data_IF_853144201268
#
_entry.id   IF_853144201268
#
_cell.length_a   1.000
_cell.length_b   1.000
_cell.length_c   1.000
_cell.angle_alpha   90.00
_cell.angle_beta   90.00
_cell.angle_gamma   90.00
#
_symmetry.space_group_name_H-M   'P 1'
#
loop_
_entity.id
_entity.type
_entity.pdbx_description
1 polymer ?
#
# COMPACT_ATOMS: atom_id res chain seq x y z
N UNK A 1 -46.91 21.13 -24.77
CA UNK A 1 -46.43 22.36 -24.40
C UNK A 1 -45.85 22.78 -22.55
N UNK A 2 -44.52 22.75 -23.13
CA UNK A 2 -43.60 23.01 -21.28
C UNK A 2 -43.90 22.59 -20.17
N UNK A 3 -43.35 21.27 -20.15
CA UNK A 3 -42.68 20.96 -18.25
C UNK A 3 -42.01 21.86 -17.58
N UNK A 4 -42.12 23.00 -16.56
CA UNK A 4 -41.11 23.64 -16.47
C UNK A 4 -40.27 23.04 -15.08
N UNK A 5 -39.12 22.77 -15.70
CA UNK A 5 -38.02 22.33 -14.30
C UNK A 5 -37.41 23.35 -13.86
N UNK A 6 -37.54 23.98 -12.91
CA UNK A 6 -37.14 24.45 -11.94
C UNK A 6 -35.71 24.13 -11.42
N UNK A 7 -34.41 24.91 -11.64
CA UNK A 7 -33.49 24.65 -11.70
C UNK A 7 -33.18 24.97 -10.24
N UNK A 8 -33.05 24.74 -9.00
CA UNK A 8 -32.61 25.75 -7.89
C UNK A 8 -30.93 26.25 -8.35
N UNK A 9 -31.14 27.63 -8.39
CA UNK A 9 -29.83 27.93 -8.90
C UNK A 9 -29.60 28.09 -7.16
N UNK A 10 -28.05 27.65 -6.50
CA UNK A 10 -27.97 27.83 -4.90
C UNK A 10 -26.68 28.98 -5.28
N UNK A 11 -26.54 30.03 -4.19
CA UNK A 11 -25.96 30.82 -5.05
C UNK A 11 -24.63 30.97 -4.34
N UNK A 12 -23.20 30.96 -4.73
CA UNK A 12 -22.30 30.94 -4.04
C UNK A 12 -22.09 31.25 -2.94
N UNK A 13 -22.54 32.22 -2.19
CA UNK A 13 -22.95 33.00 -1.30
C UNK A 13 -23.32 32.26 -0.24
N UNK A 14 -24.56 31.23 -0.55
CA UNK A 14 -24.88 30.78 0.35
C UNK A 14 -24.33 29.26 0.40
N UNK A 15 -23.41 28.99 -0.53
CA UNK A 15 -22.94 27.67 -0.20
C UNK A 15 -21.58 27.64 0.89
N UNK A 16 -21.15 29.03 0.98
CA UNK A 16 -20.23 30.02 1.87
C UNK A 16 -20.77 29.83 3.05
N UNK A 17 -21.84 30.43 3.16
CA UNK A 17 -22.32 30.42 4.35
C UNK A 17 -22.70 29.24 5.35
N UNK A 18 -23.08 28.71 4.39
CA UNK A 18 -23.39 26.90 5.42
C UNK A 18 -21.64 26.53 5.76
N UNK A 19 -20.62 26.31 4.77
CA UNK A 19 -19.52 25.74 5.25
C UNK A 19 -18.88 26.76 6.15
N UNK A 20 -19.32 27.99 6.07
CA UNK A 20 -18.75 29.03 7.49
C UNK A 20 -19.78 28.74 8.79
N UNK A 21 -20.63 28.09 8.69
CA UNK A 21 -21.55 27.75 9.89
C UNK A 21 -20.75 26.62 10.55
N UNK A 22 -20.72 25.58 8.98
CA UNK A 22 -20.33 24.14 9.91
C UNK A 22 -18.77 24.27 10.30
N UNK A 23 -18.45 25.22 10.01
CA UNK A 23 -16.58 25.56 10.62
C UNK A 23 -16.69 26.15 11.76
N UNK A 24 -17.80 26.89 11.93
CA UNK A 24 -17.42 27.32 13.36
C UNK A 24 -18.35 26.53 14.58
N UNK A 25 -19.08 25.32 13.96
CA UNK A 25 -19.31 24.01 15.05
C UNK A 25 -18.27 23.41 15.11
N UNK A 26 -17.27 23.14 14.36
CA UNK A 26 -16.04 22.42 14.48
C UNK A 26 -15.35 23.59 15.15
N UNK A 27 -14.83 24.26 15.00
CA UNK A 27 -14.45 25.22 15.87
C UNK A 27 -14.73 25.59 17.88
N UNK A 28 -15.51 24.79 17.66
CA UNK A 28 -16.81 25.32 19.15
C UNK A 28 -16.81 23.72 19.81
N UNK A 29 -15.95 22.73 18.89
CA UNK A 29 -16.34 21.52 19.37
C UNK A 29 -17.19 20.50 19.47
N UNK A 30 -18.46 21.32 19.01
CA UNK A 30 -19.55 20.73 19.48
C UNK A 30 -19.96 19.64 18.06
N UNK A 31 -18.95 19.17 17.60
CA UNK A 31 -19.24 17.82 16.85
C UNK A 31 -19.52 16.53 17.67
N UNK A 32 -20.67 16.36 17.58
CA UNK A 32 -20.94 14.70 18.33
C UNK A 32 -19.84 13.59 17.39
N UNK A 33 -18.89 13.48 18.23
CA UNK A 33 -17.81 12.42 17.68
C UNK A 33 -19.07 10.91 17.39
N UNK A 34 -18.94 10.71 16.22
CA UNK A 34 -20.34 9.29 15.93
C UNK A 34 -18.55 8.45 17.38
N UNK A 35 -20.03 7.83 18.19
CA UNK A 35 -19.58 6.69 19.15
C UNK A 35 -17.91 6.21 18.64
N UNK A 36 -16.65 6.96 19.54
CA UNK A 36 -15.50 6.10 19.40
C UNK A 36 -16.20 4.96 20.52
N UNK A 37 -16.59 4.08 19.21
CA UNK A 37 -15.88 2.49 20.57
C UNK A 37 -14.44 2.83 20.40
N UNK A 38 -13.68 2.85 21.66
CA UNK A 38 -12.27 2.95 21.94
C UNK A 38 -11.39 2.32 21.03
N UNK A 39 -11.31 2.91 19.70
CA UNK A 39 -10.20 1.73 18.73
C UNK A 39 -9.05 2.38 19.43
N UNK A 40 -8.72 0.41 19.57
CA UNK A 40 -7.20 0.18 19.86
C UNK A 40 -6.16 1.07 18.82
N UNK A 41 -5.86 2.24 18.71
CA UNK A 41 -4.93 3.04 18.07
C UNK A 41 -3.88 2.93 18.53
N UNK A 42 -3.54 2.78 20.00
CA UNK A 42 -2.54 2.42 20.68
C UNK A 42 -1.33 1.52 20.42
N UNK A 43 -1.89 0.31 19.72
CA UNK A 43 -0.86 -0.85 19.47
C UNK A 43 -1.15 -0.50 17.40
N UNK A 44 -0.89 0.39 16.90
CA UNK A 44 -0.57 0.47 15.86
C UNK A 44 0.26 0.77 15.21
N UNK A 45 1.23 -0.38 14.61
CA UNK A 45 2.79 0.06 14.47
C UNK A 45 3.04 0.87 12.78
N UNK A 46 1.82 -0.11 12.17
CA UNK A 46 2.24 0.48 10.79
C UNK A 46 0.35 -0.08 9.77
N UNK A 47 0.25 0.98 8.74
CA UNK A 47 -0.94 0.73 7.79
C UNK A 47 -0.11 -0.14 6.60
N UNK A 48 -0.39 -1.06 5.95
CA UNK A 48 -0.02 -1.56 4.58
C UNK A 48 -1.44 -2.20 3.93
N UNK A 49 -0.97 -2.50 2.74
CA UNK A 49 -2.27 -3.38 1.96
C UNK A 49 -1.16 -5.12 1.76
N UNK A 50 -1.94 -5.67 2.30
CA UNK A 50 -1.80 -7.35 2.32
C UNK A 50 -2.10 -7.53 1.23
N UNK A 51 -1.78 -8.14 0.35
CA UNK A 51 -2.02 -9.18 -0.98
C UNK A 51 -1.89 -10.77 0.10
N UNK A 52 -2.74 -11.22 -1.30
CA UNK A 52 -2.86 -12.68 -1.05
C UNK A 52 -1.37 -13.85 -1.49
N UNK A 53 -1.06 -14.19 -0.42
CA UNK A 53 0.28 -14.70 -0.02
C UNK A 53 -0.14 -15.85 -1.93
N UNK A 54 -1.10 -16.59 -2.56
CA UNK A 54 -1.26 -17.50 -3.58
C UNK A 54 -0.79 -16.89 -4.80
N UNK A 55 -1.64 -15.59 -5.20
CA UNK A 55 -1.27 -14.63 -6.41
C UNK A 55 0.41 -14.00 -6.32
N UNK A 56 0.78 -14.04 -5.08
CA UNK A 56 2.36 -13.57 -5.10
C UNK A 56 3.23 -14.89 -5.68
N UNK A 57 2.86 -16.44 -5.21
CA UNK A 57 3.70 -17.06 -5.37
C UNK A 57 3.03 -17.28 -6.84
N UNK A 58 2.29 -17.49 -7.60
CA UNK A 58 1.71 -17.74 -8.75
C UNK A 58 2.52 -16.61 -9.89
N UNK A 59 2.89 -15.43 -9.84
CA UNK A 59 3.47 -14.62 -10.20
C UNK A 59 5.18 -15.03 -10.37
N UNK A 60 5.80 -15.17 -8.73
CA UNK A 60 6.96 -15.84 -9.03
C UNK A 60 7.52 -17.19 -9.59
N UNK A 61 6.21 -17.93 -9.84
CA UNK A 61 6.49 -19.13 -10.12
C UNK A 61 6.23 -18.94 -12.26
N UNK A 62 5.51 -17.82 -12.31
CA UNK A 62 5.61 -17.21 -13.82
C UNK A 62 6.60 -16.55 -14.40
N UNK A 63 7.17 -16.02 -13.48
CA UNK A 63 8.71 -15.41 -13.31
C UNK A 63 9.44 -16.59 -14.15
N UNK A 64 9.73 -17.43 -12.25
CA UNK A 64 10.66 -18.34 -12.92
C UNK A 64 11.34 -19.49 -14.57
N UNK A 65 9.92 -19.33 -14.84
CA UNK A 65 9.76 -20.20 -16.06
C UNK A 65 9.86 -19.29 -16.59
N UNK A 66 10.20 -18.17 -17.15
CA UNK A 66 10.74 -17.09 -17.81
C UNK A 66 12.21 -16.50 -17.80
N UNK A 67 12.64 -16.42 -16.67
CA UNK A 67 13.78 -15.98 -16.44
C UNK A 67 14.51 -16.86 -15.74
N UNK A 68 15.18 -17.93 -16.23
CA UNK A 68 16.64 -18.81 -15.29
C UNK A 68 17.35 -18.09 -13.79
N UNK A 69 17.60 -16.77 -13.71
CA UNK A 69 17.95 -16.04 -12.90
C UNK A 69 16.69 -16.23 -11.84
N UNK A 70 15.71 -15.81 -11.82
CA UNK A 70 14.26 -16.14 -10.88
C UNK A 70 14.47 -17.30 -10.63
N UNK A 71 14.42 -18.36 -11.90
CA UNK A 71 14.32 -19.99 -11.16
C UNK A 71 15.14 -20.45 -10.48
N UNK A 72 16.27 -20.23 -10.32
CA UNK A 72 17.73 -20.53 -9.62
C UNK A 72 17.76 -19.75 -8.05
N UNK A 73 16.68 -18.00 -7.68
CA UNK A 73 16.40 -17.85 -7.09
C UNK A 73 15.81 -18.69 -5.98
N UNK A 74 14.67 -19.32 -6.80
CA UNK A 74 13.68 -19.79 -6.06
C UNK A 74 14.22 -21.30 -5.65
N UNK A 75 14.73 -22.08 -6.64
CA UNK A 75 15.14 -23.41 -5.99
C UNK A 75 16.22 -23.44 -5.19
N UNK A 76 17.15 -22.70 -4.46
CA UNK A 76 18.28 -22.01 -3.49
C UNK A 76 17.73 -21.77 -2.16
N UNK A 77 16.38 -21.50 -2.12
CA UNK A 77 16.12 -20.20 -0.66
C UNK A 77 14.61 -20.79 -0.57
N UNK A 78 14.55 -21.80 -0.88
CA UNK A 78 13.23 -22.34 -0.64
C UNK A 78 11.68 -21.33 -0.40
N UNK A 79 11.87 -20.23 -1.17
CA UNK A 79 10.95 -19.39 -0.92
C UNK A 79 9.35 -19.54 -0.78
N UNK A 80 8.94 -20.37 -2.26
CA UNK A 80 7.59 -20.60 -2.10
C UNK A 80 7.06 -21.34 -0.57
N UNK A 81 7.60 -21.70 0.28
CA UNK A 81 7.46 -22.14 1.54
C UNK A 81 7.97 -21.06 3.16
N UNK A 82 8.54 -20.55 2.35
CA UNK A 82 9.32 -19.48 3.63
C UNK A 82 8.33 -18.47 3.40
N UNK A 83 7.31 -17.81 2.30
CA UNK A 83 6.10 -16.68 2.00
C UNK A 83 4.94 -17.32 3.07
N UNK A 84 4.85 -16.38 4.08
CA UNK A 84 3.89 -16.39 4.99
C UNK A 84 2.88 -15.76 4.64
N UNK A 85 3.16 -14.54 4.60
CA UNK A 85 2.88 -13.16 4.34
C UNK A 85 3.68 -11.97 3.33
N UNK A 86 2.39 -11.68 2.60
CA UNK A 86 2.53 -10.40 1.82
C UNK A 86 1.99 -9.24 1.91
N UNK A 87 3.10 -7.97 2.02
CA UNK A 87 2.19 -6.85 2.27
C UNK A 87 3.23 -5.58 1.72
N UNK A 88 2.47 -4.73 1.53
CA UNK A 88 3.45 -3.24 0.40
C UNK A 88 2.90 -2.13 2.11
N UNK A 89 4.10 -2.04 2.79
CA UNK A 89 3.95 -1.49 3.53
C UNK A 89 3.55 0.40 2.93
N UNK A 90 2.60 1.27 3.42
CA UNK A 90 2.17 2.26 2.99
C UNK A 90 2.74 3.75 4.09
N UNK A 91 2.74 3.08 5.46
CA UNK A 91 3.17 3.86 6.37
C UNK A 91 3.80 3.11 8.16
N UNK A 92 4.67 3.45 8.14
CA UNK A 92 5.42 2.59 9.62
C UNK A 92 5.54 3.60 10.88
N UNK A 93 4.94 3.36 11.77
CA UNK A 93 4.88 4.67 12.88
C UNK A 93 6.11 5.85 13.71
N UNK A 94 7.06 4.47 13.03
CA UNK A 94 8.20 4.95 13.70
C UNK A 94 9.62 5.94 12.94
N UNK A 95 9.09 5.97 11.41
CA UNK A 95 9.41 6.55 9.98
C UNK A 95 8.31 7.63 10.08
N UNK A 96 7.60 8.06 9.99
CA UNK A 96 6.03 8.43 9.40
C UNK A 96 4.85 9.40 10.39
N UNK A 97 5.30 8.44 11.74
CA UNK A 97 4.32 9.45 13.09
C UNK A 97 3.04 8.86 12.86
N UNK A 98 2.43 9.08 13.96
CA UNK A 98 0.76 7.80 13.93
C UNK A 98 -0.01 8.93 12.97
N UNK A 99 0.24 10.30 12.86
CA UNK A 99 -0.81 10.92 11.49
C UNK A 99 -0.59 10.44 10.53
N UNK A 100 0.60 9.83 10.06
CA UNK A 100 0.51 9.43 8.56
C UNK A 100 0.21 8.11 8.94
N UNK A 101 0.08 7.05 10.00
CA UNK A 101 -0.23 6.20 9.93
C UNK A 101 -2.01 5.82 9.83
N UNK A 102 -2.41 7.08 10.79
CA UNK A 102 -3.90 6.95 10.86
C UNK A 102 -4.61 7.24 9.85
N UNK A 103 -3.95 8.51 8.20
CA UNK A 103 -4.52 9.19 6.99
C UNK A 103 -5.09 7.71 6.23
N UNK A 104 -4.48 6.77 6.59
CA UNK A 104 -5.06 5.30 5.85
C UNK A 104 -6.94 4.95 6.42
N UNK A 105 -6.78 5.58 7.21
CA UNK A 105 -8.05 4.85 7.92
C UNK A 105 -9.44 4.92 7.04
N UNK A 106 -9.61 6.02 6.51
CA UNK A 106 -10.22 6.18 5.45
C UNK A 106 -10.09 4.84 4.69
N UNK A 107 -9.43 4.31 3.97
CA UNK A 107 -9.56 3.05 3.42
C UNK A 107 -9.27 1.69 4.17
N UNK A 108 -9.13 1.50 5.17
CA UNK A 108 -9.27 0.23 6.37
C UNK A 108 -10.00 -0.69 5.82
N UNK A 109 -9.58 -1.84 5.52
CA UNK A 109 -10.88 -2.93 5.37
C UNK A 109 -11.37 -3.07 3.78
N UNK A 110 -10.77 -1.81 2.86
CA UNK A 110 -10.67 -1.80 1.32
C UNK A 110 -10.08 -2.64 0.14
N UNK A 111 -10.20 -3.21 -0.81
CA UNK A 111 -9.90 -3.80 -1.34
C UNK A 111 -8.96 -2.49 -2.44
N UNK A 112 -7.70 -2.90 -2.18
CA UNK A 112 -6.31 -1.57 -3.01
C UNK A 112 -5.43 -2.49 -4.02
N UNK A 113 -6.01 -2.11 -5.02
CA UNK A 113 -5.00 -2.87 -6.74
C UNK A 113 -3.63 -1.86 -6.67
N UNK A 114 -2.79 -3.16 -6.06
CA UNK A 114 -1.20 -3.14 -5.85
C UNK A 114 -0.75 -3.45 -7.63
N UNK A 115 0.08 -3.00 -8.33
CA UNK A 115 0.84 -3.21 -9.75
C UNK A 115 2.19 -3.60 -9.01
N UNK A 116 2.65 -4.93 -9.58
CA UNK A 116 3.75 -5.10 -9.50
C UNK A 116 4.55 -4.91 -10.67
N UNK A 117 6.06 -4.30 -10.49
CA UNK A 117 6.54 -3.64 -11.83
C UNK A 117 7.75 -4.39 -12.18
N UNK A 118 8.47 -4.63 -11.19
CA UNK A 118 9.74 -5.63 -10.71
C UNK A 118 10.15 -6.37 -10.04
N UNK A 119 10.98 -7.87 -9.90
CA UNK A 119 11.40 -8.00 -8.99
C UNK A 119 12.75 -8.39 -8.72
N UNK A 120 13.27 -7.32 -7.66
CA UNK A 120 14.39 -7.05 -7.25
C UNK A 120 15.27 -8.49 -5.69
N UNK A 121 16.43 -8.99 -6.35
CA UNK A 121 16.72 -9.30 -5.67
C UNK A 121 18.31 -9.54 -5.24
N UNK A 122 18.85 -9.75 -4.19
CA UNK A 122 20.32 -10.21 -3.62
C UNK A 122 20.38 -11.47 -3.08
N UNK A 123 21.64 -11.94 -3.30
CA UNK A 123 21.73 -13.01 -2.04
C UNK A 123 21.13 -12.88 -0.61
N UNK A 124 21.05 -11.85 0.08
CA UNK A 124 20.15 -11.43 1.34
C UNK A 124 18.91 -11.28 1.39
N UNK A 125 18.04 -10.87 0.26
CA UNK A 125 16.90 -11.01 0.28
C UNK A 125 16.27 -10.64 -1.00
N UNK A 126 14.94 -10.69 -1.38
CA UNK A 126 14.07 -10.38 -2.34
C UNK A 126 12.70 -9.32 -2.20
N UNK A 127 12.38 -8.67 -3.15
CA UNK A 127 11.78 -7.87 -2.99
C UNK A 127 10.58 -7.73 -4.15
N UNK A 128 9.05 -7.57 -4.59
CA UNK A 128 8.44 -7.01 -5.79
C UNK A 128 8.93 -5.88 -5.25
N UNK A 129 9.36 -4.30 -5.95
CA UNK A 129 8.94 -3.26 -6.27
C UNK A 129 7.23 -3.35 -6.81
N UNK A 130 6.33 -2.14 -6.65
CA UNK A 130 5.05 -2.35 -5.93
C UNK A 130 4.64 -0.22 -6.50
N UNK A 131 3.71 -0.87 -7.33
CA UNK A 131 2.94 0.18 -7.13
C UNK A 131 1.72 0.55 -6.98
N UNK A 132 1.10 1.20 -5.58
CA UNK A 132 -0.13 1.44 -5.06
C UNK A 132 -1.30 2.30 -5.87
N UNK A 133 -2.22 1.75 -6.21
CA UNK A 133 -3.36 2.12 -6.81
C UNK A 133 -4.60 3.45 -6.00
N UNK A 134 -5.28 3.42 -6.81
CA UNK A 134 -6.74 4.11 -6.55
C UNK A 134 -8.18 3.32 -5.95
N UNK A 135 -8.58 4.08 -4.91
CA UNK A 135 -9.62 3.39 -4.70
C UNK A 135 -10.84 4.40 -4.32
N UNK A 136 -12.40 4.14 -5.17
CA UNK A 136 -12.92 5.02 -5.41
C UNK A 136 -12.72 6.67 -6.41
N UNK A 137 -11.45 6.40 -7.10
CA UNK A 137 -10.96 7.46 -7.64
C UNK A 137 -10.00 8.05 -6.89
N UNK A 138 -9.67 7.66 -6.07
CA UNK A 138 -8.56 8.59 -5.09
C UNK A 138 -7.22 7.58 -5.14
N UNK A 139 -6.30 8.77 -5.44
CA UNK A 139 -5.12 7.72 -5.33
C UNK A 139 -4.47 7.07 -4.14
N UNK A 140 -4.32 6.28 -3.39
CA UNK A 140 -3.41 5.92 -2.14
C UNK A 140 -1.61 5.77 -2.76
N UNK A 141 -1.12 6.45 -1.88
CA UNK A 141 0.08 7.06 -2.27
C UNK A 141 1.12 6.54 -0.67
N UNK A 142 1.69 5.29 -0.95
CA UNK A 142 2.68 4.77 0.39
C UNK A 142 3.97 6.16 0.58
N UNK A 143 4.07 6.19 1.97
CA UNK A 143 4.83 7.38 2.10
C UNK A 143 6.21 6.14 2.01
N UNK A 144 6.62 5.62 1.84
CA UNK A 144 8.10 5.08 1.45
C UNK A 144 8.37 5.08 0.05
N UNK A 145 9.55 5.62 -0.08
CA UNK A 145 10.01 6.05 -1.27
C UNK A 145 10.47 5.04 -2.35
N UNK A 146 10.03 3.93 -1.80
CA UNK A 146 10.40 2.65 -2.71
C UNK A 146 9.17 1.67 -2.06
N UNK A 147 8.43 1.46 -2.50
CA UNK A 147 6.93 0.54 -2.06
C UNK A 147 7.68 -0.53 -2.43
N UNK A 148 7.45 -1.62 -1.69
CA UNK A 148 7.80 -3.14 -1.84
C UNK A 148 7.14 -3.61 -1.30
N UNK A 149 6.99 -5.11 -2.00
CA UNK A 149 6.05 -6.34 -1.18
C UNK A 149 7.80 -6.80 -0.79
N UNK A 150 8.17 -7.41 0.33
CA UNK A 150 9.20 -8.18 0.91
C UNK A 150 8.80 -10.03 0.90
N UNK A 151 9.56 -10.66 0.03
CA UNK A 151 9.14 -12.20 -0.70
C UNK A 151 10.57 -12.86 0.25
N UNK A 152 11.30 -12.67 0.39
CA UNK A 152 12.38 -13.66 0.94
C UNK A 152 13.21 -12.48 1.60
N UNK A 153 13.97 -13.35 3.19
CA UNK A 153 15.47 -12.29 3.64
C UNK A 153 15.98 -13.69 4.02
N UNK A 154 17.26 -13.59 4.07
CA UNK A 154 18.35 -14.44 4.36
C UNK A 154 17.92 -14.48 6.11
N UNK A 155 18.49 -15.86 6.47
CA UNK A 155 19.02 -16.41 7.90
C UNK A 155 19.41 -15.24 8.82
N UNK A 156 18.74 -14.71 9.65
CA UNK A 156 19.20 -13.25 10.37
C UNK A 156 19.06 -12.14 10.38
N UNK A 157 18.63 -12.37 8.53
CA UNK A 157 17.92 -10.46 8.07
C UNK A 157 16.89 -10.35 7.91
N UNK A 158 16.63 -8.82 8.87
CA UNK A 158 15.06 -8.39 8.76
C UNK A 158 14.72 -7.70 7.58
N UNK A 159 13.59 -7.83 7.39
CA UNK A 159 12.46 -7.31 6.22
C UNK A 159 12.96 -6.23 5.99
N UNK A 160 13.82 -4.95 6.69
CA UNK A 160 13.93 -3.74 6.41
C UNK A 160 14.87 -3.61 5.25
N UNK A 161 15.80 -4.39 5.71
CA UNK A 161 17.31 -4.73 4.77
C UNK A 161 16.91 -4.68 3.29
N UNK A 162 15.43 -5.01 2.84
CA UNK A 162 15.08 -5.30 1.40
C UNK A 162 15.20 -3.93 1.15
N UNK A 163 14.48 -2.57 1.74
CA UNK A 163 14.61 -0.94 1.38
C UNK A 163 16.27 -1.04 0.54
N UNK A 164 17.58 -1.99 1.47
CA UNK A 164 18.53 -1.19 -0.01
C UNK A 164 18.69 -2.20 -1.30
N UNK A 165 17.37 -2.68 -1.75
CA UNK A 165 17.19 -3.77 -2.85
C UNK A 165 17.75 -2.54 -4.07
N UNK A 166 17.13 -1.23 -3.95
CA UNK A 166 16.93 -0.33 -5.36
C UNK A 166 18.67 -0.15 -5.01
N UNK A 167 19.72 0.28 -4.26
CA UNK A 167 20.58 1.10 -3.99
C UNK A 167 21.97 -0.06 -4.56
N UNK A 168 21.10 -1.49 -3.45
CA UNK A 168 22.12 -2.82 -4.33
C UNK A 168 22.12 -2.71 -5.52
N UNK A 169 21.31 -2.53 -6.21
CA UNK A 169 20.93 -2.08 -7.79
C UNK A 169 21.93 -1.82 -8.47
N UNK A 170 22.02 -0.37 -7.72
CA UNK A 170 22.75 0.39 -8.79
C UNK A 170 24.53 0.09 -8.32
N UNK A 171 24.36 -0.51 -7.08
CA UNK A 171 25.71 -0.80 -7.05
C UNK A 171 26.39 -2.15 -8.15
N UNK A 172 25.69 -3.18 -8.54
CA UNK A 172 25.63 -4.01 -9.32
C UNK A 172 25.67 -5.61 -8.31
N UNK A 173 25.13 -4.73 -6.86
CA UNK A 173 25.00 -6.52 -6.02
C UNK A 173 23.70 -6.83 -5.82
N UNK A 174 23.11 -6.76 -6.52
CA UNK A 174 21.24 -7.34 -6.94
C UNK A 174 20.67 -6.97 -7.99
N UNK A 175 20.12 -8.26 -8.74
CA UNK A 175 19.19 -8.62 -9.97
C UNK A 175 18.18 -7.38 -9.80
N UNK A 176 17.57 -7.22 -11.18
CA UNK A 176 16.12 -6.26 -11.42
C UNK A 176 15.96 -7.37 -12.55
N UNK A 177 14.46 -7.43 -12.33
CA UNK A 177 13.79 -8.33 -13.80
C UNK A 177 12.64 -7.40 -13.59
N UNK A 178 12.13 -6.83 -14.72
CA UNK A 178 11.31 -6.07 -15.27
C UNK A 178 9.92 -7.40 -14.97
N UNK A 179 8.61 -6.39 -15.13
CA UNK A 179 7.39 -6.83 -15.33
C UNK A 179 6.52 -6.23 -16.17
N UNK A 180 6.66 -6.55 -17.60
CA UNK A 180 6.12 -6.11 -18.53
C UNK A 180 5.06 -6.64 -18.93
N UNK A 181 3.51 -6.63 -19.41
CA UNK A 181 2.93 -5.30 -18.68
C UNK A 181 3.26 -5.29 -17.13
N UNK A 182 2.91 -4.54 -16.39
CA UNK A 182 2.98 -4.49 -14.45
C UNK A 182 1.89 -5.29 -14.40
N UNK A 183 2.10 -6.63 -13.21
CA UNK A 183 1.19 -7.29 -12.68
C UNK A 183 0.14 -6.81 -11.57
N UNK A 184 -1.33 -6.60 -11.85
CA UNK A 184 -1.88 -5.82 -10.84
C UNK A 184 -2.66 -7.41 -9.94
N UNK A 185 -2.32 -7.33 -8.73
CA UNK A 185 -2.60 -8.26 -7.26
C UNK A 185 -3.60 -7.01 -6.36
N UNK A 186 -4.99 -7.95 -6.16
CA UNK A 186 -5.74 -6.65 -5.53
C UNK A 186 -5.81 -6.86 -4.17
N UNK A 187 -4.94 -6.28 -2.68
CA UNK A 187 -4.72 -6.95 -1.37
C UNK A 187 -5.52 -5.73 -0.52
N UNK A 188 -5.86 -5.92 0.55
CA UNK A 188 -6.79 -5.62 1.68
C UNK A 188 -6.37 -4.69 2.88
N UNK A 189 -6.65 -3.60 2.88
CA UNK A 189 -5.64 -2.27 3.13
C UNK A 189 -6.06 -2.69 5.16
N UNK A 190 -4.89 -2.83 5.95
CA UNK A 190 -5.19 -3.03 7.38
C UNK A 190 -3.96 -2.17 7.63
N UNK A 191 -4.34 -2.16 9.54
CA UNK A 191 -3.04 -1.93 10.42
C UNK A 191 -2.57 -2.77 11.31
N UNK A 192 -1.30 -2.85 11.24
CA UNK A 192 -0.89 -3.67 12.28
C UNK A 192 -0.26 -3.10 13.92
#
# INVERSE_FOLDING_TARGET
MVFCSSVVKVTFDFAVKQVLEQLKIVAKGDYATPSSEKRKFGNIVFAAVTLPVKDVKNLLDSLAQKNPKVEGLLKDKDMQNSLKKAHVTLAHKRSHGVPAVASYGAYLQRDVPVGLTALLFSDQSAAFEASVGSVDGEKISSKNQWPHTTIWTGPGVGQREANALPQLYSEGKATRVDINPPVTISGTLEFY
#
